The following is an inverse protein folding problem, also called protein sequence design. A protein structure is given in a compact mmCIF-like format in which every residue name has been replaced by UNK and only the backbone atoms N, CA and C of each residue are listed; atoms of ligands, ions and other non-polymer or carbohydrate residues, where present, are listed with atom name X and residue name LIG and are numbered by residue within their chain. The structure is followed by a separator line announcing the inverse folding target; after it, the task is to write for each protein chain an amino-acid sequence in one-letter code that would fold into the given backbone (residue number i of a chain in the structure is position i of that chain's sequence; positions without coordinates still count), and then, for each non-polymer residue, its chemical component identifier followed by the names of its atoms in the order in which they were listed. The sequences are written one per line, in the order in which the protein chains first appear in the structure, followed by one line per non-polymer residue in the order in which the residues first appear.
data_IF_855966715115
#
_entry.id   IF_855966715115
#
_cell.length_a   1.000
_cell.length_b   1.000
_cell.length_c   1.000
_cell.angle_alpha   90.00
_cell.angle_beta   90.00
_cell.angle_gamma   90.00
#
_symmetry.space_group_name_H-M   'P 1'
#
loop_
_entity.id
_entity.type
_entity.pdbx_description
1 polymer ?
#
# COMPACT_ATOMS: atom_id res chain seq x y z
N UNK A 1 14.42 -0.69 -10.12
CA UNK A 1 14.82 -1.35 -9.08
C UNK A 1 15.03 -3.50 -9.61
N UNK A 2 15.19 -3.84 -8.50
CA UNK A 2 15.20 -5.13 -9.37
C UNK A 2 14.34 -6.03 -7.66
N UNK A 3 13.58 -7.02 -7.92
CA UNK A 3 12.69 -7.56 -6.95
C UNK A 3 14.38 -8.91 -6.47
N UNK A 4 14.59 -8.48 -4.88
CA UNK A 4 15.63 -9.12 -4.44
C UNK A 4 14.68 -10.25 -3.57
N UNK A 5 13.69 -10.15 -3.09
CA UNK A 5 12.64 -11.28 -2.16
C UNK A 5 11.31 -11.28 -2.87
N UNK A 6 10.29 -12.44 -2.45
CA UNK A 6 9.41 -12.64 -2.67
C UNK A 6 9.14 -13.50 -1.60
N UNK A 7 7.31 -12.89 -0.74
CA UNK A 7 7.25 -14.00 0.46
C UNK A 7 5.56 -13.42 0.44
N UNK A 8 4.79 -14.55 0.50
CA UNK A 8 3.08 -14.99 0.30
C UNK A 8 2.52 -12.93 0.94
N UNK A 9 3.02 -11.90 1.53
CA UNK A 9 2.84 -11.14 2.06
C UNK A 9 3.01 -9.88 0.86
N UNK A 10 4.20 -10.14 0.07
CA UNK A 10 4.34 -9.27 -0.76
C UNK A 10 5.99 -8.93 -1.23
N UNK A 11 6.54 -8.40 -1.73
CA UNK A 11 7.62 -8.45 -2.54
C UNK A 11 8.94 -7.08 -2.21
N UNK A 12 9.77 -7.37 -2.06
CA UNK A 12 11.04 -6.65 -1.48
C UNK A 12 11.98 -6.58 -2.47
N UNK A 13 12.02 -5.44 -2.68
CA UNK A 13 13.09 -4.62 -4.35
C UNK A 13 14.35 -3.90 -3.83
N UNK A 14 15.32 -4.19 -4.09
CA UNK A 14 16.73 -3.24 -4.54
C UNK A 14 16.57 -2.40 -5.56
N UNK A 15 16.72 -0.80 -5.02
CA UNK A 15 16.91 -0.03 -5.55
C UNK A 15 18.34 0.24 -6.56
N UNK A 16 18.54 0.81 -7.09
CA UNK A 16 19.39 0.56 -8.07
C UNK A 16 20.69 1.29 -7.62
N UNK A 17 19.70 2.76 -7.61
CA UNK A 17 20.57 4.11 -6.86
C UNK A 17 20.95 4.12 -5.52
N UNK A 18 20.76 4.18 -4.72
CA UNK A 18 20.43 4.19 -3.34
C UNK A 18 21.45 2.64 -2.55
N UNK A 19 20.73 1.37 -3.48
CA UNK A 19 21.19 0.20 -3.35
C UNK A 19 20.07 -0.25 -1.61
N UNK A 20 19.36 0.50 -1.46
CA UNK A 20 18.41 0.58 -0.27
C UNK A 20 17.07 -0.59 -0.65
N UNK A 21 16.93 -1.37 0.42
CA UNK A 21 15.69 -2.37 0.27
C UNK A 21 14.67 -2.14 0.72
N UNK A 22 13.27 -1.85 -0.27
CA UNK A 22 11.96 -1.54 0.06
C UNK A 22 11.18 -2.82 0.14
N UNK A 23 10.34 -2.39 0.57
CA UNK A 23 8.80 -3.65 1.14
C UNK A 23 7.63 -2.97 0.11
N UNK A 24 7.00 -3.94 -1.11
CA UNK A 24 5.94 -3.21 -1.83
C UNK A 24 4.86 -4.41 -1.08
N UNK A 25 3.78 -4.18 -0.31
CA UNK A 25 2.84 -5.29 0.52
C UNK A 25 1.41 -5.96 -0.96
N UNK A 26 1.26 -6.82 -0.62
CA UNK A 26 0.88 -7.40 -2.10
C UNK A 26 -0.75 -7.04 -2.07
N UNK A 27 -1.09 -6.02 -0.74
CA UNK A 27 -2.11 -5.94 -1.13
C UNK A 27 -2.14 -4.38 -2.10
N UNK A 28 -0.88 -3.41 -2.99
CA UNK A 28 -0.51 -2.61 -3.78
C UNK A 28 -0.35 -2.89 -4.75
N UNK A 29 -0.29 -4.44 -4.94
CA UNK A 29 0.48 -5.10 -6.38
C UNK A 29 -0.71 -4.77 -7.37
N UNK A 30 -1.70 -5.00 -6.83
CA UNK A 30 -3.55 -4.66 -7.95
C UNK A 30 -4.76 -4.93 -7.03
N UNK A 31 -5.63 -5.01 -7.87
CA UNK A 31 -7.05 -5.71 -7.29
C UNK A 31 -7.20 -6.97 -7.72
N UNK A 32 -6.49 -7.86 -8.13
CA UNK A 32 -6.48 -9.32 -7.98
C UNK A 32 -5.57 -9.99 -6.90
N UNK A 33 -6.09 -11.26 -6.99
CA UNK A 33 -5.50 -12.26 -6.19
C UNK A 33 -4.25 -13.09 -6.52
N UNK A 34 -2.87 -12.91 -5.62
CA UNK A 34 -1.51 -13.53 -6.47
C UNK A 34 -1.63 -14.67 -5.58
N UNK A 35 -1.17 -15.74 -6.22
CA UNK A 35 -0.72 -16.78 -6.09
C UNK A 35 0.71 -17.19 -5.66
N UNK A 36 1.04 -17.47 -4.18
CA UNK A 36 2.25 -17.20 -3.82
C UNK A 36 2.71 -18.94 -4.15
N UNK A 37 3.88 -19.25 -4.89
CA UNK A 37 4.58 -20.42 -5.51
C UNK A 37 6.06 -20.39 -4.65
N UNK A 38 6.11 -21.14 -3.60
CA UNK A 38 6.80 -21.35 -2.69
C UNK A 38 8.48 -21.78 -3.27
N UNK A 39 7.97 -22.77 -4.21
CA UNK A 39 9.04 -23.24 -4.83
C UNK A 39 10.04 -22.84 -5.83
N UNK A 40 9.11 -22.11 -6.51
CA UNK A 40 9.54 -21.02 -8.05
C UNK A 40 10.00 -19.94 -7.03
N UNK A 41 9.27 -19.44 -5.84
CA UNK A 41 9.64 -18.18 -5.56
C UNK A 41 9.15 -17.16 -5.96
N UNK A 42 7.54 -16.98 -6.52
CA UNK A 42 6.55 -15.81 -7.26
C UNK A 42 5.82 -15.86 -6.90
N UNK A 43 5.01 -14.38 -7.34
CA UNK A 43 3.85 -14.59 -7.08
C UNK A 43 3.16 -14.22 -8.77
N UNK A 44 2.03 -14.70 -8.85
CA UNK A 44 1.01 -14.52 -9.90
C UNK A 44 -0.20 -14.20 -9.91
N UNK A 45 -0.50 -13.47 -10.82
CA UNK A 45 -1.83 -12.84 -10.71
C UNK A 45 -2.53 -13.69 -11.43
N UNK A 46 -3.81 -13.88 -10.92
CA UNK A 46 -4.61 -14.70 -10.98
C UNK A 46 -5.24 -14.77 -12.33
N UNK A 47 -5.90 -13.02 -12.58
CA UNK A 47 -6.26 -13.02 -13.28
C UNK A 47 -5.90 -12.06 -14.77
N UNK A 48 -4.64 -11.24 -14.42
CA UNK A 48 -3.72 -11.16 -15.67
C UNK A 48 -2.35 -11.83 -15.87
N UNK A 49 -2.41 -12.85 -14.80
CA UNK A 49 -1.21 -13.94 -15.65
C UNK A 49 0.13 -13.13 -15.23
N UNK A 50 0.34 -12.40 -14.69
CA UNK A 50 1.28 -11.29 -14.48
C UNK A 50 2.01 -11.89 -13.54
N UNK A 51 3.44 -12.47 -13.75
CA UNK A 51 4.59 -13.23 -12.48
C UNK A 51 5.13 -12.46 -12.16
N UNK A 52 5.68 -12.56 -10.49
CA UNK A 52 6.36 -11.78 -10.18
C UNK A 52 7.75 -12.79 -9.68
N UNK A 53 8.79 -11.97 -10.42
CA UNK A 53 9.79 -13.21 -9.53
C UNK A 53 11.35 -12.83 -9.66
N UNK A 54 12.21 -13.85 -8.45
CA UNK A 54 13.34 -12.87 -8.02
C UNK A 54 14.32 -12.28 -9.46
N UNK A 55 14.62 -11.45 -9.33
CA UNK A 55 15.92 -10.11 -10.11
C UNK A 55 14.97 -9.63 -11.33
N UNK A 56 13.76 -10.09 -11.17
CA UNK A 56 12.36 -8.94 -12.45
C UNK A 56 12.74 -7.66 -11.90
N UNK A 57 13.46 -6.52 -13.34
CA UNK A 57 13.57 -5.41 -13.06
C UNK A 57 12.14 -4.77 -13.11
N UNK A 58 12.01 -4.10 -12.38
CA UNK A 58 10.64 -3.26 -12.08
C UNK A 58 11.08 -1.44 -11.30
N UNK A 59 9.90 -0.68 -11.96
CA UNK A 59 9.70 0.41 -11.88
C UNK A 59 8.85 0.79 -11.00
N UNK A 60 9.51 1.26 -9.18
CA UNK A 60 8.73 1.60 -8.12
C UNK A 60 8.65 2.82 -8.06
N UNK A 61 7.79 3.00 -6.82
CA UNK A 61 7.92 5.43 -6.23
C UNK A 61 7.86 4.89 -4.99
N UNK A 62 8.32 5.61 -4.28
CA UNK A 62 8.50 5.55 -2.68
C UNK A 62 7.35 6.24 -2.47
N UNK A 63 6.44 4.96 -1.47
CA UNK A 63 5.01 5.74 -0.78
C UNK A 63 5.34 6.14 0.65
N UNK A 64 6.01 5.64 1.62
CA UNK A 64 6.38 6.34 2.80
C UNK A 64 7.69 5.79 3.11
N UNK A 65 8.54 6.04 3.93
CA UNK A 65 9.56 6.21 4.43
C UNK A 65 9.51 6.32 5.75
N UNK A 66 10.27 5.42 7.10
CA UNK A 66 10.32 5.51 8.34
C UNK A 66 11.71 5.73 8.40
N UNK A 67 11.98 6.60 8.83
CA UNK A 67 13.77 6.83 8.94
C UNK A 67 13.78 5.89 10.96
N UNK A 68 12.98 6.29 11.38
CA UNK A 68 13.56 5.61 12.92
C UNK A 68 14.02 3.76 12.31
N UNK A 69 13.30 2.83 11.46
CA UNK A 69 13.49 1.94 11.18
C UNK A 69 14.36 1.78 10.30
N UNK A 70 14.32 2.39 9.61
CA UNK A 70 14.95 2.69 7.89
C UNK A 70 14.32 2.25 6.80
N UNK A 71 12.94 1.54 7.62
CA UNK A 71 11.94 0.77 6.41
C UNK A 71 11.62 1.72 5.45
N UNK A 72 11.60 1.33 4.03
CA UNK A 72 10.76 1.94 2.91
C UNK A 72 9.39 1.71 2.43
N UNK A 73 8.09 2.00 2.30
CA UNK A 73 7.60 0.95 1.68
C UNK A 73 7.17 1.70 0.22
N UNK A 74 7.06 0.71 -0.75
CA UNK A 74 7.45 1.08 -2.08
C UNK A 74 5.82 0.84 -2.77
N UNK A 75 5.37 1.51 -3.64
CA UNK A 75 4.27 1.32 -4.72
C UNK A 75 5.47 0.60 -6.16
N UNK A 76 4.70 -0.24 -6.61
CA UNK A 76 4.76 -0.87 -7.75
C UNK A 76 4.29 -0.51 -9.22
N UNK A 77 4.87 0.34 -9.76
CA UNK A 77 4.70 1.11 -11.12
C UNK A 77 4.56 -0.02 -12.47
N UNK A 78 5.83 -0.44 -13.02
CA UNK A 78 6.36 -1.23 -14.10
C UNK A 78 6.84 -2.49 -13.38
N UNK A 79 6.34 -3.42 -14.48
CA UNK A 79 7.02 -4.93 -14.31
C UNK A 79 7.94 -5.14 -15.79
N UNK A 80 9.32 -5.48 -15.63
CA UNK A 80 9.58 -6.16 -16.83
C UNK A 80 9.57 -5.02 -18.16
N UNK A 81 8.79 -3.53 -17.94
CA UNK A 81 8.86 -2.85 -18.82
C UNK A 81 7.24 -2.52 -19.09
N UNK A 82 6.89 -3.36 -18.78
CA UNK A 82 5.13 -3.36 -18.83
C UNK A 82 4.20 -2.42 -17.56
N UNK A 83 3.31 -1.87 -18.00
CA UNK A 83 2.72 -0.69 -17.28
C UNK A 83 1.93 -1.96 -16.25
N UNK A 84 1.91 -1.84 -15.06
CA UNK A 84 0.75 -2.69 -14.17
C UNK A 84 -0.65 -2.36 -14.27
N UNK A 85 -1.53 -3.03 -14.65
CA UNK A 85 -3.12 -2.80 -14.43
C UNK A 85 -3.38 -2.44 -13.62
N UNK A 86 -3.60 -1.31 -13.49
CA UNK A 86 -4.23 0.00 -12.80
C UNK A 86 -5.74 -0.17 -12.17
N UNK A 87 -6.11 -0.99 -11.28
CA UNK A 87 -7.59 -1.18 -11.00
C UNK A 87 -7.47 0.35 -10.30
N UNK A 88 -9.23 0.49 -9.90
CA UNK A 88 -9.28 2.10 -9.79
C UNK A 88 -8.64 2.29 -8.58
N UNK A 89 -7.98 3.35 -8.34
CA UNK A 89 -7.03 3.84 -7.15
C UNK A 89 -7.91 3.65 -5.57
N UNK A 90 -8.00 2.23 -4.87
CA UNK A 90 -8.93 2.90 -3.58
C UNK A 90 -7.37 3.49 -2.62
N UNK A 91 -7.98 4.65 -2.56
CA UNK A 91 -7.10 5.71 -2.12
C UNK A 91 -6.85 5.15 -0.33
N UNK A 92 -5.76 4.64 -0.23
CA UNK A 92 -5.68 4.43 1.26
C UNK A 92 -5.48 5.39 2.42
N UNK A 93 -6.85 5.29 2.51
CA UNK A 93 -7.48 6.19 3.74
C UNK A 93 -7.98 5.61 4.76
N UNK A 94 -7.25 5.02 5.57
CA UNK A 94 -7.44 4.30 6.41
C UNK A 94 -6.37 2.86 7.54
N UNK A 95 -5.41 4.13 8.17
CA UNK A 95 -4.24 3.82 8.81
C UNK A 95 -5.29 4.01 10.32
N UNK A 96 -5.40 3.36 10.95
CA UNK A 96 -6.49 3.20 12.64
C UNK A 96 -6.36 4.53 12.77
N UNK A 97 -7.64 5.60 12.66
CA UNK A 97 -7.88 6.82 13.17
C UNK A 97 -8.29 6.46 14.99
N UNK A 98 -7.47 6.29 15.67
CA UNK A 98 -7.66 6.37 17.00
C UNK A 98 -9.09 7.06 17.52
N UNK A 99 -9.64 6.28 18.19
CA UNK A 99 -10.73 7.37 18.56
C UNK A 99 -10.51 8.83 19.09
N UNK A 100 -10.67 9.87 18.46
CA UNK A 100 -11.16 11.17 18.23
C UNK A 100 -12.35 11.88 18.16
N UNK A 101 -13.02 11.25 17.64
CA UNK A 101 -14.22 11.93 16.73
C UNK A 101 -15.23 12.19 17.84
N UNK A 102 -15.81 11.67 18.99
CA UNK A 102 -17.08 11.70 19.95
C UNK A 102 -16.99 12.51 20.41
N UNK A 103 -16.10 13.93 20.59
CA UNK A 103 -16.52 14.41 21.85
C UNK A 103 -16.89 16.14 20.83
N UNK A 104 -16.67 16.21 19.18
CA UNK A 104 -17.25 17.59 18.70
C UNK A 104 -18.76 17.60 18.49
N UNK A 105 -19.58 16.37 18.35
CA UNK A 105 -20.62 16.48 18.36
C UNK A 105 -21.62 16.79 19.45
N UNK A 106 -21.15 16.88 20.61
CA UNK A 106 -21.75 17.15 21.42
C UNK A 106 -21.91 18.29 21.97
N UNK A 107 -20.91 19.08 21.73
CA UNK A 107 -20.72 20.62 21.75
C UNK A 107 -22.07 21.88 20.45
N UNK A 108 -21.82 20.87 19.63
CA UNK A 108 -22.96 21.35 18.86
C UNK A 108 -24.40 21.32 19.16
N UNK A 109 -24.79 20.53 19.62
CA UNK A 109 -25.97 19.74 20.16
C UNK A 109 -26.90 20.27 21.54
N UNK A 110 -25.52 21.19 22.37
CA UNK A 110 -25.81 21.87 23.40
C UNK A 110 -26.19 23.39 23.28
N UNK A 111 -25.38 24.15 22.25
CA UNK A 111 -25.59 25.22 21.69
C UNK A 111 -26.54 25.51 20.76
N UNK A 112 -27.50 24.29 20.41
CA UNK A 112 -29.04 24.78 19.64
C UNK A 112 -30.19 24.69 20.58
N UNK A 113 -30.35 24.50 21.91
CA UNK A 113 -30.83 24.07 22.73
C UNK A 113 -31.08 25.47 23.88
N UNK A 114 -30.03 26.24 23.61
CA UNK A 114 -29.96 27.65 24.73
C UNK A 114 -30.91 29.04 23.66
N UNK A 115 -31.21 28.37 22.76
CA UNK A 115 -31.78 29.68 21.80
C UNK A 115 -33.20 29.67 21.74
N UNK A 116 -33.72 28.92 22.98
CA UNK A 116 -35.58 28.96 23.18
C UNK A 116 -35.59 29.36 24.64
N UNK A 117 -36.02 30.94 24.31
CA UNK A 117 -36.72 31.62 25.50
C UNK A 117 -37.93 31.44 25.57
N UNK A 118 -39.29 30.79 26.19
CA UNK A 118 -40.34 31.18 26.04
C UNK A 118 -40.87 32.78 26.03
N UNK A 119 -41.60 33.18 25.34
CA UNK A 119 -42.28 34.59 25.91
C UNK A 119 -43.85 34.28 25.80
#
# INVERSE_FOLDING_TARGET
GRIAGIARFGVFVRLAESGAEGFIPISTLGREYFHYDRDSQTLMGEHSGLTLGLGTPVLVRLAEAVPVTGGLILELLEVAGATMPRGPQRSARGGPRRKLGKHRQKAQKLKRKSGRRPG
#
